data_IF_936604872318
#
_entry.id   IF_936604872318
#
_cell.length_a   1.000
_cell.length_b   1.000
_cell.length_c   1.000
_cell.angle_alpha   90.00
_cell.angle_beta   90.00
_cell.angle_gamma   90.00
#
_symmetry.space_group_name_H-M   'P 1'
#
loop_
_entity.id
_entity.type
_entity.pdbx_description
1 polymer ?
#
# COMPACT_ATOMS: atom_id res chain seq x y z
N UNK A 1 9.77 7.55 5.64
CA UNK A 1 11.11 7.57 4.36
C UNK A 1 10.28 7.22 3.58
N UNK A 2 9.52 6.37 2.71
CA UNK A 2 9.47 5.70 1.39
C UNK A 2 8.93 7.14 0.89
N UNK A 3 7.85 8.26 1.16
CA UNK A 3 7.24 8.86 0.54
C UNK A 3 8.21 10.43 0.28
N UNK A 4 9.05 10.64 1.22
CA UNK A 4 10.00 11.77 1.19
C UNK A 4 11.08 11.72 0.70
N UNK A 5 10.94 11.10 -0.71
CA UNK A 5 12.15 10.95 -1.90
C UNK A 5 10.76 10.32 -3.09
N UNK A 6 10.06 9.93 -2.78
CA UNK A 6 9.33 8.92 -3.96
C UNK A 6 7.66 9.53 -4.18
N UNK A 7 7.35 10.63 -3.71
CA UNK A 7 6.06 11.01 -3.76
C UNK A 7 5.03 11.54 -4.96
N UNK A 8 6.18 12.39 -5.79
CA UNK A 8 5.77 12.71 -7.13
C UNK A 8 5.66 11.60 -8.14
N UNK A 9 6.40 9.99 -7.94
CA UNK A 9 6.04 8.88 -9.03
C UNK A 9 4.51 8.01 -8.33
N UNK A 10 4.65 8.22 -6.71
CA UNK A 10 3.76 7.87 -6.34
C UNK A 10 2.38 8.36 -6.95
N UNK A 11 2.04 9.33 -7.04
CA UNK A 11 1.41 10.26 -6.93
C UNK A 11 0.79 9.92 -8.87
N UNK A 12 2.02 9.33 -9.18
CA UNK A 12 1.48 8.98 -11.45
C UNK A 12 1.07 7.57 -11.46
N UNK A 13 1.63 7.07 -10.70
CA UNK A 13 1.26 5.39 -10.86
C UNK A 13 -0.20 4.92 -10.32
N UNK A 14 -1.05 4.19 -11.63
CA UNK A 14 -2.13 3.67 -10.77
C UNK A 14 -1.87 2.14 -10.12
N UNK A 15 -2.59 2.23 -9.04
CA UNK A 15 -2.68 0.94 -8.89
C UNK A 15 -3.34 0.01 -10.06
N UNK A 16 -2.59 -1.20 -9.62
CA UNK A 16 -3.08 -2.44 -11.19
C UNK A 16 -3.18 -3.66 -10.07
N UNK A 17 -3.14 -4.02 -9.64
CA UNK A 17 -3.21 -5.21 -8.01
C UNK A 17 -4.91 -4.97 -7.61
N UNK A 18 -5.70 -5.43 -7.84
CA UNK A 18 -7.12 -5.65 -8.06
C UNK A 18 -7.56 -6.71 -6.56
N UNK A 19 -6.61 -6.96 -5.76
CA UNK A 19 -7.47 -7.71 -4.60
C UNK A 19 -7.92 -7.28 -3.77
N UNK A 20 -8.64 -7.15 -3.04
CA UNK A 20 -8.65 -5.87 -1.90
C UNK A 20 -7.38 -6.16 -0.63
N UNK A 21 -7.27 -4.86 -0.20
CA UNK A 21 -6.34 -4.80 1.46
C UNK A 21 -6.88 -5.57 2.35
N UNK A 22 -5.89 -6.01 2.85
CA UNK A 22 -6.41 -6.95 4.17
C UNK A 22 -6.04 -5.88 5.30
N UNK A 23 -6.89 -5.99 5.86
CA UNK A 23 -7.18 -5.49 7.30
C UNK A 23 -6.86 -6.49 8.69
N UNK A 24 -6.05 -5.76 8.96
CA UNK A 24 -5.58 -6.98 10.35
C UNK A 24 -4.45 -6.82 11.46
N UNK A 25 -4.15 -7.71 11.92
CA UNK A 25 -3.05 -7.02 12.80
C UNK A 25 -1.50 -7.01 12.33
N UNK A 26 -1.24 -5.45 12.56
CA UNK A 26 -0.06 -4.71 13.08
C UNK A 26 0.41 -5.11 14.08
N UNK A 27 2.34 -5.04 14.69
CA UNK A 27 2.29 -4.85 15.98
C UNK A 27 1.54 -3.74 16.52
N UNK A 28 0.77 -3.55 17.66
CA UNK A 28 0.04 -2.52 18.35
C UNK A 28 -1.22 -2.14 17.72
N UNK A 29 -1.94 -3.15 16.99
CA UNK A 29 -2.96 -2.76 16.09
C UNK A 29 -3.89 -3.55 16.54
N UNK A 30 -5.09 -3.93 16.83
CA UNK A 30 -5.73 -4.98 17.47
C UNK A 30 -7.17 -5.44 16.76
N UNK A 31 -7.77 -6.65 16.62
CA UNK A 31 -8.36 -6.64 15.41
C UNK A 31 -9.66 -5.87 15.37
N UNK A 32 -9.92 -5.43 13.78
CA UNK A 32 -11.53 -4.67 13.77
C UNK A 32 -12.46 -5.65 13.40
N UNK A 33 -13.35 -5.57 14.61
CA UNK A 33 -14.47 -6.09 14.30
C UNK A 33 -15.56 -6.43 12.89
N UNK A 34 -15.37 -7.27 12.51
CA UNK A 34 -16.28 -7.46 11.21
C UNK A 34 -16.68 -6.81 10.44
N UNK A 35 -15.27 -6.46 9.59
CA UNK A 35 -14.40 -6.16 8.13
C UNK A 35 -13.06 -6.97 8.24
N UNK A 36 -13.12 -7.67 7.62
CA UNK A 36 -11.71 -8.27 7.10
C UNK A 36 -10.63 -7.38 6.08
N UNK A 37 -11.83 -6.75 4.92
CA UNK A 37 -10.57 -6.34 4.09
C UNK A 37 -11.32 -4.73 3.66
N UNK A 38 -10.65 -4.35 2.87
CA UNK A 38 -10.98 -3.14 2.31
C UNK A 38 -10.35 -2.51 1.02
N UNK A 39 -11.67 -2.15 -0.04
CA UNK A 39 -11.61 -2.21 -1.46
C UNK A 39 -10.79 -1.16 -1.72
N UNK A 40 -9.98 -0.50 -2.69
CA UNK A 40 -8.94 0.44 -3.38
C UNK A 40 -10.34 0.84 -4.50
N UNK A 41 -10.77 2.40 -4.25
CA UNK A 41 -11.35 2.53 -5.41
C UNK A 41 -10.91 2.34 -7.02
N UNK A 42 -11.34 2.30 -8.00
CA UNK A 42 -10.80 1.89 -9.27
C UNK A 42 -10.46 3.59 -10.03
N UNK A 43 -8.75 3.58 -10.13
CA UNK A 43 -8.29 4.41 -10.86
C UNK A 43 -7.34 5.42 -9.78
N UNK A 44 -7.23 4.18 -8.24
CA UNK A 44 -6.59 5.34 -7.40
C UNK A 44 -5.13 5.04 -7.88
N UNK A 45 -4.16 5.83 -7.27
CA UNK A 45 -2.95 6.05 -7.03
C UNK A 45 -1.64 5.20 -6.34
N UNK A 46 -0.67 4.92 -6.58
CA UNK A 46 -0.08 4.73 -5.56
C UNK A 46 -0.04 5.08 -3.85
N UNK A 47 0.31 6.59 -4.51
CA UNK A 47 -0.37 7.38 -3.59
C UNK A 47 -0.82 6.98 -2.72
N UNK A 48 -2.46 7.16 -3.30
CA UNK A 48 -3.71 7.05 -2.55
C UNK A 48 -3.93 5.26 -1.30
N UNK A 49 -3.02 4.74 -1.98
CA UNK A 49 -2.77 3.49 -1.80
C UNK A 49 -2.19 3.68 -0.04
N UNK A 50 -1.13 4.09 -0.30
CA UNK A 50 -0.35 5.05 1.10
C UNK A 50 -1.13 5.57 2.15
N UNK A 51 -1.92 6.71 1.53
CA UNK A 51 -2.82 7.13 2.19
C UNK A 51 -3.67 6.92 3.26
N UNK A 52 -4.25 5.56 2.52
CA UNK A 52 -5.00 4.83 3.07
C UNK A 52 -4.60 4.09 4.24
N UNK A 53 -3.12 3.58 4.00
CA UNK A 53 -2.49 2.94 5.12
C UNK A 53 -2.04 3.60 6.33
N UNK A 54 -1.74 4.94 6.16
CA UNK A 54 -1.72 6.20 7.08
C UNK A 54 -2.69 6.52 7.70
N UNK A 55 -3.39 6.48 7.23
CA UNK A 55 -4.83 6.94 7.70
C UNK A 55 -5.75 5.59 8.67
N UNK A 56 -5.56 5.00 8.13
CA UNK A 56 -6.27 3.49 8.82
C UNK A 56 -5.02 2.40 9.57
N UNK A 57 -4.59 2.28 10.82
CA UNK A 57 -3.68 1.53 11.38
C UNK A 57 -4.05 0.13 11.09
N UNK A 58 -5.30 -0.41 10.96
CA UNK A 58 -5.68 -1.17 10.59
C UNK A 58 -5.39 -2.24 9.40
N UNK A 59 -5.13 -1.50 8.33
CA UNK A 59 -4.95 -1.12 6.90
C UNK A 59 -3.43 -0.97 6.35
N UNK A 60 -2.58 -0.89 7.52
CA UNK A 60 -0.70 -0.44 7.30
C UNK A 60 -0.14 -1.20 6.92
N UNK A 61 -0.31 -2.99 7.34
CA UNK A 61 0.39 -3.76 6.95
C UNK A 61 0.15 -4.69 5.76
N UNK A 62 -1.62 -4.71 5.28
CA UNK A 62 -2.39 -4.75 4.21
C UNK A 62 -1.92 -4.17 3.03
N UNK A 63 -1.56 -2.93 3.35
CA UNK A 63 -1.23 -1.58 2.37
C UNK A 63 0.66 -1.96 2.10
N UNK A 64 1.77 -2.26 2.41
CA UNK A 64 2.73 -2.86 2.51
C UNK A 64 2.36 -3.99 1.78
N UNK A 65 2.04 -5.01 1.97
CA UNK A 65 1.85 -6.05 0.88
C UNK A 65 0.86 -5.84 -0.29
N UNK A 66 0.10 -4.79 0.10
CA UNK A 66 -0.50 -4.72 -1.52
C UNK A 66 0.44 -3.47 -2.20
N UNK A 67 1.68 -2.70 -1.61
CA UNK A 67 2.62 -1.75 -2.33
C UNK A 67 3.36 -2.80 -3.07
N UNK A 68 4.73 -3.48 -2.12
CA UNK A 68 5.48 -4.30 -3.03
C UNK A 68 4.38 -5.35 -4.45
N UNK A 69 3.50 -5.83 -3.71
CA UNK A 69 2.81 -6.14 -4.86
C UNK A 69 2.42 -5.17 -6.63
N UNK A 70 2.00 -4.00 -6.04
CA UNK A 70 1.72 -3.03 -7.22
C UNK A 70 3.50 -2.92 -7.93
N UNK A 71 4.27 -2.80 -6.95
CA UNK A 71 5.24 -1.94 -7.58
C UNK A 71 6.02 -3.28 -8.63
N UNK A 72 5.40 -4.51 -8.18
CA UNK A 72 6.21 -5.84 -8.65
C UNK A 72 5.75 -5.82 -10.03
N UNK A 73 4.52 -5.05 -10.36
CA UNK A 73 3.57 -5.19 -11.32
C UNK A 73 4.31 -4.18 -12.61
N UNK A 74 5.23 -2.86 -12.12
CA UNK A 74 6.12 -2.44 -12.91
C UNK A 74 6.49 -2.42 -13.43
N UNK A 75 6.61 -2.16 -14.81
CA UNK A 75 8.01 -2.89 -15.95
C UNK A 75 8.49 -1.43 -16.60
N UNK A 76 8.09 -0.04 -16.67
CA UNK A 76 8.45 1.07 -17.44
C UNK A 76 9.29 1.86 -16.63
N UNK A 77 9.06 1.55 -14.89
CA UNK A 77 10.01 2.08 -14.19
C UNK A 77 10.95 1.31 -13.28
N UNK A 78 12.48 1.31 -13.19
CA UNK A 78 13.15 0.14 -12.72
C UNK A 78 13.00 0.51 -11.01
N UNK A 79 12.70 -0.67 -10.46
CA UNK A 79 12.28 -0.66 -8.79
C UNK A 79 13.58 -1.15 -7.99
N UNK A 80 13.72 -1.06 -6.54
CA UNK A 80 15.33 -1.14 -6.00
C UNK A 80 14.20 -1.01 -4.79
N UNK A 81 14.54 -2.49 -4.26
CA UNK A 81 14.04 -2.25 -2.87
C UNK A 81 15.27 -2.81 -2.08
N UNK A 82 16.13 -1.88 -0.80
CA UNK A 82 17.17 -2.29 -0.32
C UNK A 82 16.83 -2.60 1.23
N UNK A 83 17.28 -3.26 1.68
CA UNK A 83 16.51 -3.38 3.73
C UNK A 83 18.62 -3.55 4.05
N UNK A 84 18.84 -2.93 4.89
CA UNK A 84 19.26 -3.29 5.91
C UNK A 84 18.89 -3.69 7.62
N UNK A 85 19.80 -4.09 8.31
CA UNK A 85 19.56 -4.65 9.74
C UNK A 85 19.74 -3.71 10.53
#
# INVERSE_FOLDING_TARGET
DFLKFNEAQMQKLLCQYLEPIPLGEGAGVGMMKGVDTMAMPEGSTLYDLIQTGLTYSHASVGVVVHLRKELSLIKDIPVLIAVDQ
#
